data_IF_142999368466
#
_entry.id   IF_142999368466
#
_cell.length_a   1.000
_cell.length_b   1.000
_cell.length_c   1.000
_cell.angle_alpha   90.00
_cell.angle_beta   90.00
_cell.angle_gamma   90.00
#
_symmetry.space_group_name_H-M   'P 1'
#
loop_
_entity.id
_entity.type
_entity.pdbx_description
1 polymer ?
#
# COMPACT_ATOMS: atom_id res chain seq x y z
N UNK A 1 49.59 -49.19 -3.51
CA UNK A 1 48.38 -49.41 -4.47
C UNK A 1 46.77 -49.40 -3.88
N UNK A 2 47.32 -50.53 -2.09
CA UNK A 2 46.24 -50.51 -1.11
C UNK A 2 45.61 -49.24 -0.98
N UNK A 3 46.25 -48.28 -0.33
CA UNK A 3 45.91 -47.47 0.36
C UNK A 3 44.74 -46.56 -0.75
N UNK A 4 45.56 -46.32 -2.26
CA UNK A 4 44.77 -45.72 -3.36
C UNK A 4 42.83 -46.63 -3.44
N UNK A 5 43.38 -47.90 -3.18
CA UNK A 5 41.42 -48.60 -3.22
C UNK A 5 40.94 -48.36 -2.49
N UNK A 6 41.41 -48.16 -1.28
CA UNK A 6 41.16 -48.36 0.34
C UNK A 6 40.24 -46.60 0.23
N UNK A 7 40.78 -45.45 -0.26
CA UNK A 7 40.76 -44.18 -0.23
C UNK A 7 40.15 -43.33 -1.44
N UNK A 8 39.42 -44.89 -2.57
CA UNK A 8 38.61 -44.48 -3.63
C UNK A 8 36.60 -45.67 -3.15
N UNK A 9 37.87 -46.16 -2.50
CA UNK A 9 36.21 -47.20 -1.28
C UNK A 9 35.38 -46.24 -0.40
N UNK A 10 36.37 -44.73 0.18
CA UNK A 10 35.93 -44.60 1.37
C UNK A 10 35.47 -43.49 0.47
N UNK A 11 35.48 -42.77 -0.54
CA UNK A 11 34.94 -41.76 -1.74
C UNK A 11 33.93 -42.26 -1.96
N UNK A 12 33.51 -43.50 -2.54
CA UNK A 12 32.54 -44.10 -2.97
C UNK A 12 31.42 -44.56 -1.78
N UNK A 13 31.85 -44.58 -0.41
CA UNK A 13 31.05 -44.80 0.49
C UNK A 13 30.59 -43.58 1.03
N UNK A 14 31.40 -41.90 0.61
CA UNK A 14 31.16 -40.82 1.13
C UNK A 14 30.18 -39.98 -0.03
N UNK A 15 28.72 -41.31 -0.17
CA UNK A 15 27.72 -40.63 -0.86
C UNK A 15 27.33 -39.74 -0.05
N UNK A 16 27.71 -38.45 -0.68
CA UNK A 16 26.63 -37.06 0.24
C UNK A 16 25.35 -37.60 -0.25
N UNK A 17 24.85 -37.91 0.77
CA UNK A 17 23.19 -38.21 0.34
C UNK A 17 22.54 -36.61 0.14
N UNK A 18 22.05 -36.17 -0.69
CA UNK A 18 21.83 -35.09 -1.30
C UNK A 18 20.71 -34.26 -0.31
N UNK A 19 21.38 -33.49 0.58
CA UNK A 19 19.84 -33.36 1.50
C UNK A 19 19.65 -31.98 1.18
N UNK A 20 18.10 -31.79 0.96
CA UNK A 20 17.46 -31.07 0.95
C UNK A 20 16.96 -30.28 2.06
N UNK A 21 16.57 -28.77 2.39
CA UNK A 21 16.44 -27.93 3.60
C UNK A 21 15.20 -28.47 3.64
N UNK A 22 14.64 -29.01 4.46
CA UNK A 22 13.16 -29.37 4.61
C UNK A 22 12.39 -28.25 4.68
N UNK A 23 12.49 -27.16 5.37
CA UNK A 23 11.82 -25.99 5.50
C UNK A 23 11.78 -25.08 4.06
N UNK A 24 12.03 -25.11 3.09
CA UNK A 24 12.30 -24.51 1.28
C UNK A 24 11.16 -25.93 0.71
N UNK A 25 11.23 -27.08 1.29
CA UNK A 25 10.53 -27.76 0.68
C UNK A 25 8.49 -27.60 1.54
N UNK A 26 8.45 -26.93 2.76
CA UNK A 26 7.34 -27.16 3.10
C UNK A 26 6.95 -25.48 2.97
N UNK A 27 7.87 -24.61 2.68
CA UNK A 27 7.70 -23.40 2.38
C UNK A 27 7.05 -23.02 1.11
N UNK A 28 7.47 -24.17 -0.52
CA UNK A 28 7.06 -23.97 -1.62
C UNK A 28 5.57 -24.62 -1.61
N UNK A 29 5.45 -25.74 -0.49
CA UNK A 29 3.73 -26.50 -0.75
C UNK A 29 3.04 -25.46 0.16
N UNK A 30 3.47 -24.69 1.08
CA UNK A 30 2.41 -23.09 1.66
C UNK A 30 1.92 -21.94 0.55
N UNK A 31 3.55 -21.87 -0.12
CA UNK A 31 3.32 -20.86 -0.91
C UNK A 31 2.14 -21.13 -2.25
N UNK A 32 2.51 -22.52 -2.88
CA UNK A 32 1.28 -23.14 -3.96
C UNK A 32 -0.12 -23.04 -3.82
N UNK A 33 -0.65 -23.32 -2.07
CA UNK A 33 -1.55 -23.65 -1.32
C UNK A 33 -1.99 -21.82 -1.94
N UNK A 34 -1.62 -20.69 -1.21
CA UNK A 34 -1.67 -19.46 -0.91
C UNK A 34 -2.03 -18.75 -2.46
N UNK A 35 -1.16 -19.21 -3.12
CA UNK A 35 -1.62 -19.17 -4.75
C UNK A 35 -3.07 -19.34 -5.07
N UNK A 36 -2.91 -20.75 -5.24
CA UNK A 36 -4.21 -21.29 -5.47
C UNK A 36 -5.62 -20.49 -4.55
N UNK A 37 -5.43 -20.12 -3.34
CA UNK A 37 -5.95 -19.35 -3.00
C UNK A 37 -6.95 -17.84 -3.22
N UNK A 38 -5.41 -17.25 -3.68
CA UNK A 38 -5.88 -16.09 -4.58
C UNK A 38 -6.41 -16.49 -5.60
N UNK A 39 -5.66 -17.53 -6.76
CA UNK A 39 -6.45 -17.44 -7.92
C UNK A 39 -7.81 -17.67 -7.86
N UNK A 40 -8.00 -18.42 -6.83
CA UNK A 40 -9.58 -19.08 -7.01
C UNK A 40 -10.53 -17.63 -6.41
N UNK A 41 -9.79 -17.27 -5.74
CA UNK A 41 -10.84 -15.50 -4.85
C UNK A 41 -10.63 -15.01 -6.03
N UNK A 42 -9.77 -14.65 -7.02
CA UNK A 42 -10.07 -13.93 -8.15
C UNK A 42 -10.99 -14.20 -9.61
N UNK A 43 -10.77 -15.56 -9.76
CA UNK A 43 -11.76 -16.24 -10.37
C UNK A 43 -13.10 -15.82 -9.74
N UNK A 44 -13.58 -15.93 -9.10
CA UNK A 44 -14.75 -16.14 -8.22
C UNK A 44 -15.12 -14.85 -8.54
N UNK A 45 -14.35 -13.64 -7.81
CA UNK A 45 -14.72 -12.03 -8.45
C UNK A 45 -15.00 -11.89 -9.65
N UNK A 46 -14.76 -12.50 -10.65
CA UNK A 46 -15.31 -12.45 -12.06
C UNK A 46 -16.50 -13.01 -12.37
N UNK A 47 -16.87 -13.65 -11.32
CA UNK A 47 -18.41 -14.20 -11.48
C UNK A 47 -19.89 -13.40 -10.55
N UNK A 48 -19.04 -13.13 -9.65
CA UNK A 48 -19.65 -12.43 -8.89
C UNK A 48 -20.89 -10.85 -9.22
N UNK A 49 -20.17 -10.17 -9.84
CA UNK A 49 -20.69 -9.66 -10.98
C UNK A 49 -21.88 -10.15 -11.65
N UNK A 50 -22.19 -11.21 -12.02
CA UNK A 50 -22.77 -11.76 -12.87
C UNK A 50 -23.84 -12.65 -12.54
N UNK A 51 -23.41 -13.38 -11.11
CA UNK A 51 -24.61 -13.92 -10.39
C UNK A 51 -23.92 -15.06 -9.43
N UNK A 52 -24.39 -13.84 -8.10
CA UNK A 52 -24.09 -14.63 -6.64
C UNK A 52 -24.22 -16.20 -6.77
N UNK A 53 -24.80 -17.26 -7.14
CA UNK A 53 -25.70 -18.27 -7.44
C UNK A 53 -24.58 -19.43 -7.77
N UNK A 54 -23.89 -18.93 -8.80
CA UNK A 54 -22.38 -19.45 -9.42
C UNK A 54 -20.98 -20.12 -8.61
N UNK A 55 -21.20 -18.95 -7.52
CA UNK A 55 -20.06 -19.47 -6.32
C UNK A 55 -20.29 -20.43 -5.41
N UNK A 56 -21.84 -20.89 -4.74
CA UNK A 56 -21.85 -22.17 -4.92
C UNK A 56 -22.10 -23.51 -5.27
N UNK A 57 -22.12 -23.06 -6.35
CA UNK A 57 -22.62 -24.40 -7.35
C UNK A 57 -21.30 -24.96 -7.96
N UNK A 58 -20.39 -23.80 -8.28
CA UNK A 58 -19.30 -24.48 -9.32
C UNK A 58 -17.97 -24.11 -8.55
N UNK A 59 -18.11 -23.96 -7.16
CA UNK A 59 -16.84 -23.87 -6.39
C UNK A 59 -15.99 -25.61 -6.44
N UNK A 60 -16.51 -26.40 -6.50
CA UNK A 60 -15.42 -27.93 -6.74
C UNK A 60 -14.95 -27.90 -8.25
N UNK A 61 -15.47 -27.15 -9.27
CA UNK A 61 -15.67 -26.94 -10.58
C UNK A 61 -14.06 -25.97 -10.86
N UNK A 62 -14.42 -24.64 -10.40
CA UNK A 62 -13.51 -24.30 -10.42
C UNK A 62 -12.11 -24.63 -9.81
N UNK A 63 -12.06 -24.97 -8.54
CA UNK A 63 -11.26 -25.90 -8.02
C UNK A 63 -9.99 -26.97 -8.42
N UNK A 64 -10.80 -27.70 -9.34
CA UNK A 64 -10.56 -28.52 -10.23
C UNK A 64 -9.70 -27.95 -11.69
N UNK A 65 -10.35 -27.27 -12.07
CA UNK A 65 -9.96 -26.28 -13.42
C UNK A 65 -8.78 -25.62 -13.26
N UNK A 66 -8.64 -24.90 -11.77
CA UNK A 66 -7.73 -24.31 -11.64
C UNK A 66 -6.40 -25.20 -11.22
N UNK A 67 -6.14 -26.46 -10.50
CA UNK A 67 -5.65 -27.31 -10.27
C UNK A 67 -5.49 -27.69 -11.62
N UNK A 68 -6.03 -28.15 -12.74
CA UNK A 68 -5.84 -28.41 -13.87
C UNK A 68 -5.01 -27.63 -14.48
N UNK A 69 -5.00 -26.55 -14.75
CA UNK A 69 -4.06 -25.23 -15.56
C UNK A 69 -2.85 -25.57 -14.73
N UNK A 70 -2.46 -25.24 -13.69
CA UNK A 70 -1.81 -25.64 -12.90
C UNK A 70 -0.94 -26.85 -13.28
N UNK A 71 -1.49 -28.01 -13.20
CA UNK A 71 -0.70 -29.40 -13.71
C UNK A 71 -0.06 -29.34 -14.99
N UNK A 72 -0.96 -28.81 -15.91
CA UNK A 72 -0.98 -28.42 -17.35
C UNK A 72 0.30 -27.86 -18.04
N UNK A 73 0.40 -26.85 -16.53
CA UNK A 73 1.80 -25.68 -17.28
C UNK A 73 2.84 -26.11 -16.43
N UNK A 74 2.85 -26.56 -15.60
CA UNK A 74 4.11 -27.19 -14.85
C UNK A 74 4.37 -28.57 -14.98
N UNK A 75 3.40 -29.13 -13.98
CA UNK A 75 3.62 -30.91 -14.42
C UNK A 75 4.03 -31.73 -15.69
N UNK A 76 3.24 -31.66 -16.48
CA UNK A 76 3.33 -32.05 -17.74
C UNK A 76 4.70 -31.53 -18.64
N UNK A 77 4.91 -30.31 -18.45
CA UNK A 77 5.68 -29.33 -19.08
C UNK A 77 7.35 -30.12 -18.07
N UNK A 78 7.55 -30.44 -17.17
CA UNK A 78 8.51 -31.23 -16.53
C UNK A 78 8.89 -29.42 -15.98
N UNK A 79 8.38 -28.42 -15.71
CA UNK A 79 8.07 -27.43 -15.28
C UNK A 79 8.32 -27.38 -13.44
N UNK A 80 9.09 -26.72 -12.72
CA UNK A 80 8.67 -26.50 -11.14
C UNK A 80 7.33 -25.53 -11.40
N UNK A 81 6.37 -25.64 -10.28
CA UNK A 81 5.36 -25.14 -9.93
C UNK A 81 6.06 -23.84 -9.18
N UNK A 82 5.10 -22.83 -9.41
CA UNK A 82 4.97 -21.44 -8.92
C UNK A 82 6.36 -21.40 -7.45
N UNK A 83 5.95 -22.16 -6.48
CA UNK A 83 6.12 -21.71 -4.83
C UNK A 83 7.65 -22.96 -5.02
N UNK A 84 7.64 -23.95 -6.17
CA UNK A 84 8.68 -24.61 -6.36
C UNK A 84 9.71 -23.59 -6.81
N UNK A 85 9.48 -23.42 -7.78
CA UNK A 85 10.37 -21.99 -8.47
C UNK A 85 10.87 -20.99 -7.73
N UNK A 86 10.04 -20.17 -6.51
CA UNK A 86 10.60 -19.48 -5.71
C UNK A 86 11.87 -20.16 -4.95
N UNK A 87 11.45 -21.56 -4.43
CA UNK A 87 12.47 -22.43 -3.59
C UNK A 87 13.85 -22.88 -4.49
N UNK A 88 13.71 -22.72 -5.52
CA UNK A 88 14.81 -23.69 -6.36
C UNK A 88 14.31 -24.96 -6.29
N UNK A 89 12.93 -25.27 -6.23
CA UNK A 89 13.28 -26.91 -6.15
C UNK A 89 12.10 -27.28 -7.17
N UNK A 90 12.66 -28.48 -7.87
CA UNK A 90 11.82 -29.15 -9.23
C UNK A 90 11.92 -30.60 -8.67
N UNK A 91 10.74 -31.10 -9.10
CA UNK A 91 9.94 -32.57 -8.79
C UNK A 91 11.04 -33.30 -9.57
N UNK A 92 11.82 -34.53 -9.01
CA UNK A 92 12.35 -35.33 -10.17
C UNK A 92 11.89 -36.70 -9.58
N UNK A 93 12.39 -37.76 -10.44
CA UNK A 93 11.74 -39.09 -10.64
C UNK A 93 13.07 -39.93 -9.57
N UNK A 94 12.89 -40.63 -8.52
CA UNK A 94 13.41 -41.25 -7.96
C UNK A 94 13.74 -43.02 -8.24
N UNK A 95 12.52 -43.92 -9.10
CA UNK A 95 12.11 -44.85 -9.39
C UNK A 95 13.28 -45.18 -10.68
N UNK A 96 13.57 -43.89 -11.50
CA UNK A 96 14.66 -44.33 -12.58
C UNK A 96 16.41 -44.38 -11.58
N UNK A 97 16.57 -43.43 -10.31
CA UNK A 97 17.29 -43.62 -9.47
C UNK A 97 18.18 -44.30 -8.90
N UNK A 98 17.48 -45.40 -8.64
CA UNK A 98 17.68 -46.66 -7.88
C UNK A 98 18.98 -47.48 -7.86
N UNK A 99 19.23 -47.22 -8.87
CA UNK A 99 20.96 -47.84 -8.96
C UNK A 99 22.05 -46.87 -8.49
N UNK A 100 22.97 -47.19 -7.57
CA UNK A 100 23.89 -46.88 -7.11
C UNK A 100 24.81 -45.44 -7.11
N UNK A 101 24.51 -45.34 -8.77
CA UNK A 101 25.51 -44.43 -9.38
C UNK A 101 24.96 -43.48 -9.91
N UNK A 102 23.79 -43.11 -9.48
CA UNK A 102 22.81 -41.84 -10.26
C UNK A 102 22.91 -40.74 -9.42
N UNK A 103 23.90 -40.48 -8.20
CA UNK A 103 23.77 -39.99 -7.23
C UNK A 103 24.34 -38.19 -7.69
N UNK A 104 24.78 -38.31 -8.87
CA UNK A 104 25.06 -36.74 -9.24
C UNK A 104 24.32 -36.56 -10.89
N UNK A 105 23.29 -35.55 -10.82
CA UNK A 105 23.38 -34.38 -11.33
C UNK A 105 22.75 -35.42 -13.15
N UNK A 106 21.80 -35.86 -12.78
CA UNK A 106 20.92 -36.21 -13.87
C UNK A 106 19.43 -35.71 -13.63
N UNK A 107 19.34 -34.52 -13.98
CA UNK A 107 18.03 -34.02 -13.95
C UNK A 107 16.76 -35.25 -15.03
N UNK A 108 16.31 -36.34 -14.13
CA UNK A 108 15.64 -37.00 -14.60
C UNK A 108 13.98 -36.66 -14.43
N UNK A 109 13.64 -35.93 -15.94
CA UNK A 109 12.32 -35.57 -15.52
C UNK A 109 10.97 -36.51 -14.96
N UNK A 110 10.22 -36.11 -14.87
CA UNK A 110 9.16 -37.46 -14.39
C UNK A 110 8.67 -38.47 -15.91
N UNK A 111 8.58 -39.45 -15.58
CA UNK A 111 8.13 -40.40 -16.46
C UNK A 111 6.39 -40.05 -17.02
N UNK A 112 6.33 -40.58 -18.21
CA UNK A 112 4.80 -40.07 -18.49
C UNK A 112 3.89 -41.04 -17.57
N UNK A 113 3.51 -42.06 -17.32
CA UNK A 113 3.23 -42.63 -16.40
C UNK A 113 3.19 -41.53 -15.24
N UNK A 114 3.96 -41.71 -14.64
CA UNK A 114 4.29 -40.78 -13.04
C UNK A 114 3.44 -39.18 -13.29
N UNK A 115 3.29 -38.93 -14.57
CA UNK A 115 2.66 -37.38 -14.56
C UNK A 115 0.97 -37.66 -14.80
N UNK A 116 0.63 -38.78 -15.07
CA UNK A 116 -0.82 -39.41 -15.35
C UNK A 116 -0.92 -39.70 -13.56
N UNK A 117 -0.40 -40.64 -13.16
CA UNK A 117 -0.42 -41.29 -12.34
C UNK A 117 -0.64 -39.70 -10.66
N UNK A 118 0.34 -38.70 -10.67
CA UNK A 118 0.33 -37.48 -9.95
C UNK A 118 -1.20 -36.82 -10.78
N UNK A 119 -1.07 -36.39 -11.69
CA UNK A 119 -2.54 -36.51 -12.27
C UNK A 119 -4.06 -36.74 -11.61
N UNK A 120 -3.61 -38.15 -11.58
CA UNK A 120 -4.72 -38.82 -10.94
C UNK A 120 -5.08 -38.94 -9.37
N UNK A 121 -3.63 -38.83 -8.94
CA UNK A 121 -4.00 -39.11 -7.18
C UNK A 121 -4.03 -37.46 -6.76
N UNK A 122 -3.69 -36.28 -7.34
CA UNK A 122 -3.35 -35.15 -6.75
C UNK A 122 -4.26 -34.07 -7.25
N UNK A 123 -4.74 -34.24 -8.39
CA UNK A 123 -5.87 -33.43 -8.88
C UNK A 123 -7.11 -33.82 -8.99
N UNK A 124 -7.06 -34.82 -9.53
CA UNK A 124 -8.71 -35.77 -9.50
C UNK A 124 -9.08 -36.42 -8.47
N UNK A 125 -8.13 -36.93 -7.49
CA UNK A 125 -8.58 -37.87 -6.28
C UNK A 125 -9.50 -36.88 -5.68
N UNK A 126 -9.21 -35.40 -4.87
CA UNK A 126 -9.64 -34.17 -3.96
C UNK A 126 -11.25 -34.23 -5.11
N UNK A 127 -10.95 -34.16 -6.53
CA UNK A 127 -12.46 -33.55 -7.37
C UNK A 127 -13.03 -34.41 -6.83
N UNK A 128 -12.94 -35.61 -7.03
CA UNK A 128 -13.75 -36.98 -7.07
C UNK A 128 -14.19 -37.11 -5.73
N UNK A 129 -13.35 -37.09 -4.31
CA UNK A 129 -13.76 -36.98 -2.78
C UNK A 129 -14.85 -36.00 -2.66
N UNK A 130 -14.38 -34.66 -3.15
CA UNK A 130 -15.67 -33.26 -2.97
C UNK A 130 -17.13 -34.23 -3.76
N UNK A 131 -16.89 -34.18 -4.82
CA UNK A 131 -18.43 -34.42 -5.74
C UNK A 131 -19.02 -35.83 -5.33
N UNK A 132 -18.44 -37.13 -4.95
CA UNK A 132 -19.33 -37.84 -3.95
C UNK A 132 -19.33 -37.78 -2.97
N UNK A 133 -18.87 -36.75 -2.24
CA UNK A 133 -19.03 -36.13 -0.74
C UNK A 133 -20.24 -35.69 -0.82
N UNK A 134 -20.62 -34.99 -1.83
CA UNK A 134 -21.71 -33.90 -1.73
C UNK A 134 -22.79 -34.68 -2.48
N UNK A 135 -22.34 -35.64 -3.00
CA UNK A 135 -23.68 -36.43 -3.82
C UNK A 135 -24.09 -37.72 -2.72
N UNK A 136 -23.22 -38.15 -1.51
CA UNK A 136 -23.74 -38.74 -0.26
C UNK A 136 -24.07 -38.03 0.75
N UNK A 137 -23.90 -36.60 0.98
CA UNK A 137 -24.81 -35.99 1.69
C UNK A 137 -26.19 -35.39 1.06
N UNK A 138 -26.34 -35.07 -0.42
CA UNK A 138 -27.28 -34.74 -0.56
C UNK A 138 -28.56 -35.76 -0.74
N UNK A 139 -27.79 -37.13 -0.86
CA UNK A 139 -28.78 -38.10 -0.97
C UNK A 139 -29.19 -38.56 0.82
N UNK A 140 -28.92 -38.04 1.61
CA UNK A 140 -28.84 -38.99 3.00
C UNK A 140 -28.39 -40.02 3.40
N UNK A 141 -27.12 -40.51 2.58
CA UNK A 141 -26.75 -42.07 2.84
C UNK A 141 -26.89 -42.13 4.70
N UNK A 142 -26.48 -40.89 5.19
CA UNK A 142 -26.26 -41.00 6.74
C UNK A 142 -27.19 -42.04 7.56
N UNK A 143 -28.76 -41.83 6.98
CA UNK A 143 -29.64 -41.82 7.52
C UNK A 143 -30.28 -43.27 7.16
N UNK A 144 -29.82 -44.10 6.07
CA UNK A 144 -30.17 -45.18 5.98
C UNK A 144 -30.24 -46.49 7.20
N UNK A 145 -30.92 -47.70 6.79
CA UNK A 145 -30.35 -48.54 7.65
C UNK A 145 -29.70 -48.94 7.58
N UNK A 146 -28.88 -50.10 8.59
CA UNK A 146 -27.60 -50.49 8.83
C UNK A 146 -27.02 -51.83 7.46
N UNK A 147 -28.32 -52.45 7.11
CA UNK A 147 -28.68 -53.38 6.16
C UNK A 147 -28.69 -52.82 4.81
N UNK A 148 -28.71 -51.95 4.65
CA UNK A 148 -28.46 -50.98 3.23
C UNK A 148 -27.24 -50.99 2.24
N UNK A 149 -26.57 -51.06 1.60
CA UNK A 149 -25.16 -51.05 0.99
C UNK A 149 -24.82 -49.96 1.08
N UNK A 150 -26.15 -49.09 0.83
CA UNK A 150 -25.54 -47.60 0.92
C UNK A 150 -24.48 -47.17 2.03
N UNK A 151 -25.04 -47.52 2.95
CA UNK A 151 -24.56 -46.93 4.16
C UNK A 151 -23.54 -47.95 4.57
N UNK A 152 -23.24 -49.17 3.99
CA UNK A 152 -21.77 -49.79 4.26
C UNK A 152 -21.01 -48.57 3.51
N UNK A 153 -20.85 -48.48 1.98
CA UNK A 153 -20.13 -47.63 1.48
C UNK A 153 -19.79 -45.97 1.53
N UNK A 154 -20.57 -45.64 2.63
CA UNK A 154 -20.42 -44.94 2.86
C UNK A 154 -19.49 -44.45 4.12
N UNK A 155 -19.83 -45.57 5.07
CA UNK A 155 -18.60 -45.88 5.90
C UNK A 155 -17.64 -46.21 6.17
N UNK A 156 -17.54 -46.88 4.81
CA UNK A 156 -15.95 -47.62 4.42
C UNK A 156 -15.42 -45.91 3.75
N UNK A 157 -16.27 -44.95 3.31
CA UNK A 157 -15.58 -44.17 2.50
C UNK A 157 -15.12 -42.82 3.77
N UNK A 158 -15.85 -43.55 4.82
CA UNK A 158 -15.46 -42.39 6.06
C UNK A 158 -13.97 -43.41 6.86
N UNK A 159 -14.11 -43.91 6.81
CA UNK A 159 -12.98 -45.18 7.08
C UNK A 159 -11.49 -44.92 6.28
N UNK A 160 -11.78 -44.96 5.24
CA UNK A 160 -10.77 -44.49 4.07
C UNK A 160 -10.10 -43.27 4.58
N UNK A 161 -11.21 -42.50 4.62
CA UNK A 161 -10.61 -40.63 5.40
C UNK A 161 -9.79 -40.58 6.24
N UNK A 162 -10.32 -41.09 7.18
CA UNK A 162 -9.62 -41.39 8.90
C UNK A 162 -8.64 -42.24 8.77
N UNK A 163 -8.22 -43.15 7.73
CA UNK A 163 -7.06 -44.33 7.27
C UNK A 163 -6.13 -43.08 6.39
N UNK A 164 -7.06 -42.35 5.93
CA UNK A 164 -5.47 -41.56 4.79
C UNK A 164 -4.85 -40.08 5.67
N UNK A 165 -6.18 -39.65 6.66
CA UNK A 165 -5.61 -38.45 7.89
C UNK A 165 -4.07 -39.26 8.30
N UNK A 166 -4.83 -40.99 9.14
CA UNK A 166 -3.67 -40.95 9.66
C UNK A 166 -2.07 -41.90 9.06
N UNK A 167 -2.15 -42.02 8.14
CA UNK A 167 -1.22 -42.26 7.10
C UNK A 167 -0.38 -41.27 6.62
N UNK A 168 -1.44 -39.77 6.48
CA UNK A 168 -0.62 -38.67 6.16
C UNK A 168 0.08 -37.96 7.35
N UNK A 169 -0.27 -38.21 8.42
CA UNK A 169 0.50 -38.16 9.97
C UNK A 169 1.70 -38.51 9.98
N UNK A 170 1.47 -40.20 9.73
CA UNK A 170 2.73 -40.87 10.07
C UNK A 170 3.59 -40.64 8.64
N UNK A 171 3.11 -40.29 7.69
CA UNK A 171 3.83 -39.67 6.45
C UNK A 171 4.54 -38.45 6.80
N UNK A 172 4.31 -37.83 7.51
CA UNK A 172 4.82 -36.31 7.76
C UNK A 172 5.48 -36.21 9.13
N UNK A 173 5.41 -37.10 9.80
CA UNK A 173 6.85 -37.28 11.22
C UNK A 173 7.63 -38.34 10.25
N UNK A 174 7.43 -39.05 9.58
CA UNK A 174 8.76 -39.99 8.88
C UNK A 174 8.97 -38.49 7.85
N UNK A 175 8.81 -37.43 7.53
CA UNK A 175 9.04 -36.65 6.57
C UNK A 175 10.11 -35.43 7.41
N UNK A 176 9.89 -35.21 8.50
CA UNK A 176 10.39 -34.36 9.50
C UNK A 176 11.97 -35.41 10.30
N UNK A 177 11.70 -36.42 10.15
CA UNK A 177 13.11 -37.00 10.47
C UNK A 177 13.82 -37.43 8.84
N UNK A 178 13.13 -38.15 8.04
CA UNK A 178 14.66 -38.21 6.71
C UNK A 178 14.20 -37.43 5.61
N UNK A 179 13.36 -35.82 5.74
CA UNK A 179 13.42 -35.05 4.57
C UNK A 179 13.27 -35.52 3.34
N UNK A 180 12.57 -36.50 2.93
CA UNK A 180 12.69 -37.05 1.93
C UNK A 180 11.52 -36.82 0.92
N UNK A 181 10.21 -37.61 1.53
CA UNK A 181 8.97 -37.51 0.71
C UNK A 181 7.94 -36.10 1.41
N UNK A 182 7.08 -35.33 1.23
CA UNK A 182 6.33 -34.72 1.47
C UNK A 182 4.63 -35.36 1.66
N UNK A 183 4.63 -35.57 0.74
CA UNK A 183 2.99 -36.12 0.93
C UNK A 183 3.06 -37.75 0.70
N UNK A 184 2.03 -38.14 1.06
CA UNK A 184 2.04 -40.41 1.06
C UNK A 184 1.82 -40.29 -1.11
N UNK A 185 1.17 -39.54 -1.78
CA UNK A 185 1.09 -39.51 -2.97
C UNK A 185 2.34 -39.82 -3.02
N UNK A 186 3.53 -38.33 -3.29
CA UNK A 186 4.71 -38.25 -3.54
C UNK A 186 5.47 -39.57 -3.21
N UNK A 187 5.32 -40.30 -1.63
CA UNK A 187 6.12 -41.39 -1.28
C UNK A 187 5.43 -42.35 -2.72
N UNK A 188 4.48 -43.00 -2.66
CA UNK A 188 3.63 -43.84 -3.72
C UNK A 188 4.01 -43.99 -5.04
N UNK A 189 4.64 -43.13 -5.08
CA UNK A 189 5.06 -42.59 -6.77
C UNK A 189 6.73 -42.40 -7.05
N UNK A 190 6.76 -42.08 -5.73
CA UNK A 190 8.12 -42.02 -5.45
C UNK A 190 9.40 -40.82 -6.45
N UNK A 191 8.31 -39.85 -6.54
CA UNK A 191 8.93 -38.71 -6.93
C UNK A 191 9.22 -37.79 -5.49
N UNK A 192 10.46 -37.11 -6.09
CA UNK A 192 10.79 -35.99 -4.52
C UNK A 192 11.49 -34.53 -5.40
N UNK A 193 11.30 -33.50 -4.16
CA UNK A 193 11.65 -32.45 -4.53
C UNK A 193 12.79 -32.10 -4.52
N UNK A 194 13.67 -32.15 -5.25
CA UNK A 194 15.14 -31.78 -5.21
C UNK A 194 15.22 -30.20 -5.96
N UNK A 195 16.23 -29.57 -5.37
CA UNK A 195 17.18 -28.53 -6.06
C UNK A 195 17.10 -27.99 -7.44
N UNK A 196 16.49 -27.38 -8.13
CA UNK A 196 16.59 -27.20 -9.67
C UNK A 196 18.11 -27.35 -10.21
N UNK A 197 18.90 -25.86 -9.38
CA UNK A 197 20.15 -25.38 -9.89
C UNK A 197 21.07 -25.77 -8.58
N UNK A 198 22.37 -26.15 -8.96
CA UNK A 198 23.16 -26.49 -7.45
C UNK A 198 23.44 -25.11 -7.06
N UNK A 199 24.03 -24.45 -8.31
CA UNK A 199 25.25 -23.64 -7.80
C UNK A 199 24.35 -22.27 -7.01
N UNK A 200 23.15 -22.40 -7.20
CA UNK A 200 22.60 -20.84 -6.36
C UNK A 200 22.45 -21.62 -4.61
N UNK A 201 24.05 -21.01 -3.98
CA UNK A 201 23.60 -20.40 -3.22
C UNK A 201 22.61 -20.01 -2.67
N UNK A 202 21.79 -20.76 -2.10
CA UNK A 202 20.32 -19.87 -1.37
C UNK A 202 20.50 -18.35 -0.94
N UNK A 203 20.58 -17.87 -1.94
CA UNK A 203 19.79 -16.14 -1.86
C UNK A 203 18.07 -16.61 -1.43
N UNK A 204 18.72 -16.46 -0.18
CA UNK A 204 17.04 -16.36 0.59
C UNK A 204 16.88 -14.98 0.19
N UNK A 205 15.77 -14.73 -1.19
CA UNK A 205 15.44 -13.21 -1.34
C UNK A 205 14.31 -12.71 -0.55
N UNK A 206 15.24 -11.84 0.38
CA UNK A 206 15.07 -11.10 1.41
C UNK A 206 14.51 -9.35 0.43
N UNK A 207 14.62 -9.61 -0.51
CA UNK A 207 14.30 -8.23 -0.88
C UNK A 207 12.82 -8.04 -0.71
N UNK A 208 11.91 -8.95 -1.19
CA UNK A 208 10.51 -8.26 -0.44
C UNK A 208 10.23 -8.26 1.14
N UNK A 209 10.92 -8.45 2.29
CA UNK A 209 11.41 -8.52 3.43
C UNK A 209 12.34 -6.63 3.83
N UNK A 210 12.74 -6.94 2.84
CA UNK A 210 13.70 -5.53 2.48
C UNK A 210 12.97 -4.31 1.90
N UNK A 211 12.34 -4.72 1.12
CA UNK A 211 10.99 -3.42 0.59
C UNK A 211 10.56 -2.95 1.28
N UNK A 212 9.93 -3.63 2.33
CA UNK A 212 8.72 -3.60 3.31
C UNK A 212 9.17 -2.89 4.36
N UNK A 213 10.45 -3.45 4.84
CA UNK A 213 11.05 -2.64 5.66
C UNK A 213 11.63 -0.91 5.12
N UNK A 214 12.15 -1.12 4.03
CA UNK A 214 12.64 0.44 3.45
C UNK A 214 11.24 1.11 3.61
N UNK A 215 9.92 0.74 2.75
CA UNK A 215 8.59 1.41 2.77
C UNK A 215 8.41 1.84 4.15
N UNK A 216 8.09 0.68 5.17
CA UNK A 216 7.60 0.93 6.63
C UNK A 216 8.49 2.37 7.04
N UNK A 217 9.60 1.87 7.04
CA UNK A 217 10.64 3.39 7.81
C UNK A 217 10.50 4.62 7.33
N UNK A 218 10.05 4.56 5.55
CA UNK A 218 9.91 5.44 4.98
C UNK A 218 8.89 6.57 4.93
N UNK A 219 7.59 5.15 5.23
CA UNK A 219 6.38 6.33 5.69
C UNK A 219 6.02 6.73 6.98
N UNK A 220 7.04 6.13 8.16
CA UNK A 220 7.33 6.39 9.26
C UNK A 220 7.89 7.89 9.23
N UNK A 221 8.59 7.98 8.49
CA UNK A 221 9.82 9.17 8.01
C UNK A 221 9.13 10.09 7.82
N UNK A 222 8.24 10.04 6.63
CA UNK A 222 7.11 11.05 6.02
C UNK A 222 6.19 11.33 7.35
N UNK A 223 5.43 10.52 7.50
CA UNK A 223 4.32 11.03 8.76
C UNK A 223 5.45 12.13 9.83
N UNK A 224 6.49 11.75 10.25
CA UNK A 224 6.76 12.99 10.95
C UNK A 224 7.56 13.95 10.07
N UNK A 225 7.99 14.05 9.30
CA UNK A 225 7.57 15.42 8.42
C UNK A 225 6.66 16.12 8.12
N UNK A 226 5.93 15.53 7.61
CA UNK A 226 4.58 15.88 7.45
C UNK A 226 3.99 17.16 8.10
N UNK A 227 4.11 17.08 9.54
CA UNK A 227 3.93 18.39 10.38
C UNK A 227 4.11 19.65 10.28
N UNK A 228 5.57 19.32 9.74
CA UNK A 228 6.98 20.17 9.44
C UNK A 228 6.55 20.58 7.93
N UNK A 229 6.20 20.04 7.47
CA UNK A 229 5.78 20.15 5.61
C UNK A 229 4.63 21.13 5.78
N UNK A 230 5.12 22.91 5.33
CA UNK A 230 3.46 23.70 5.23
C UNK A 230 3.17 23.96 3.94
N UNK A 231 2.32 22.87 3.31
CA UNK A 231 1.84 22.46 2.22
C UNK A 231 1.36 23.70 1.40
N UNK A 232 0.80 24.87 2.38
CA UNK A 232 -0.12 25.79 1.88
C UNK A 232 1.53 26.98 1.27
N UNK A 233 2.44 26.86 2.33
CA UNK A 233 3.71 27.88 2.10
C UNK A 233 4.33 27.12 0.18
N UNK A 234 4.39 26.04 0.37
CA UNK A 234 4.82 25.58 -0.62
C UNK A 234 3.98 25.16 -2.27
N UNK A 235 2.60 25.54 -1.90
CA UNK A 235 1.75 25.69 -3.26
C UNK A 235 1.74 26.59 -3.67
N UNK A 236 2.10 27.94 -3.03
CA UNK A 236 2.19 29.10 -3.09
C UNK A 236 3.17 29.81 -3.99
N UNK A 237 4.60 29.14 -3.34
CA UNK A 237 6.10 28.91 -3.72
C UNK A 237 5.73 28.72 -5.61
N UNK A 238 5.15 27.20 -5.32
CA UNK A 238 5.31 26.73 -6.74
C UNK A 238 3.93 27.56 -7.52
N UNK A 239 3.07 28.00 -7.22
CA UNK A 239 1.91 28.98 -7.62
C UNK A 239 2.53 30.02 -8.03
N UNK A 240 3.55 30.59 -7.74
CA UNK A 240 4.96 32.08 -8.19
C UNK A 240 4.96 31.53 -9.09
N UNK A 241 6.16 30.28 -8.85
CA UNK A 241 7.09 29.43 -10.15
C UNK A 241 6.59 29.19 -11.31
N UNK A 242 5.51 28.48 -11.32
CA UNK A 242 4.33 28.11 -12.66
C UNK A 242 4.05 29.39 -13.46
N UNK A 243 3.27 30.58 -12.42
CA UNK A 243 2.05 31.05 -12.87
C UNK A 243 2.91 32.40 -13.44
N UNK A 244 3.78 32.43 -13.79
CA UNK A 244 4.36 33.90 -14.52
C UNK A 244 3.73 34.81 -15.29
N UNK A 245 2.15 34.40 -15.65
CA UNK A 245 1.31 35.40 -16.39
C UNK A 245 0.19 35.91 -16.02
N UNK A 246 -0.01 35.94 -14.34
CA UNK A 246 -1.07 36.18 -13.36
C UNK A 246 -0.44 37.59 -12.68
N UNK A 247 0.29 37.92 -13.30
CA UNK A 247 1.40 38.69 -11.75
C UNK A 247 1.07 40.27 -11.51
N UNK A 248 0.25 40.40 -12.28
CA UNK A 248 -0.35 42.29 -12.18
C UNK A 248 -1.38 42.03 -11.97
N UNK A 249 -2.65 41.64 -11.42
CA UNK A 249 -3.89 41.64 -11.96
C UNK A 249 -4.24 42.76 -11.56
N UNK A 250 -3.92 43.65 -10.28
CA UNK A 250 -4.17 44.47 -9.26
C UNK A 250 -3.35 45.29 -9.20
N UNK A 251 -2.54 45.61 -10.35
CA UNK A 251 -1.45 47.15 -9.93
C UNK A 251 -1.91 47.84 -10.43
N UNK A 252 -3.27 47.99 -11.41
CA UNK A 252 -3.98 49.41 -11.79
C UNK A 252 -5.17 49.58 -10.43
N UNK A 253 -5.29 49.01 -9.23
CA UNK A 253 -6.33 49.42 -8.43
C UNK A 253 -5.80 50.11 -7.92
N UNK A 254 -7.02 51.19 -7.74
CA UNK A 254 -6.21 53.01 -6.62
C UNK A 254 -5.96 52.11 -5.20
N UNK A 255 -5.01 53.06 -4.45
CA UNK A 255 -4.59 53.17 -3.35
C UNK A 255 -5.63 52.95 -1.87
N UNK A 256 -6.77 53.38 -2.27
CA UNK A 256 -7.89 53.43 -1.20
C UNK A 256 -8.28 52.26 -0.96
N UNK A 257 -8.17 51.27 -1.77
CA UNK A 257 -8.70 49.75 -2.57
C UNK A 257 -8.42 48.82 -1.85
N UNK A 258 -8.56 47.69 -0.97
CA UNK A 258 -7.61 46.47 -0.62
C UNK A 258 -7.77 45.59 -1.51
N UNK A 259 -6.59 45.16 -2.06
CA UNK A 259 -7.01 44.15 -3.49
C UNK A 259 -6.87 42.93 -2.90
N UNK A 260 -6.92 42.27 -1.93
CA UNK A 260 -6.86 40.86 -0.67
C UNK A 260 -8.68 41.34 -0.78
N UNK A 261 -9.42 41.94 -0.30
CA UNK A 261 -10.88 41.91 -0.07
C UNK A 261 -11.55 41.53 -1.63
N UNK A 262 -10.75 42.49 -2.46
CA UNK A 262 -11.59 42.46 -3.60
C UNK A 262 -11.02 40.99 -4.32
N UNK A 263 -10.19 40.15 -3.78
CA UNK A 263 -9.65 38.87 -4.31
C UNK A 263 -10.16 37.82 -3.88
N UNK A 264 -10.77 37.91 -2.32
CA UNK A 264 -11.39 37.09 -1.72
C UNK A 264 -13.11 37.50 -2.20
N UNK A 265 -13.63 38.24 -2.39
CA UNK A 265 -15.09 38.51 -2.81
C UNK A 265 -15.18 37.71 -4.37
N UNK A 266 -14.22 38.06 -5.20
CA UNK A 266 -14.39 38.37 -6.83
C UNK A 266 -15.12 38.81 -7.36
N UNK A 267 -15.98 40.20 -6.61
CA UNK A 267 -16.94 40.68 -7.04
C UNK A 267 -15.94 42.16 -8.01
N UNK A 268 -15.99 42.04 -9.20
CA UNK A 268 -15.19 42.95 -10.13
C UNK A 268 -15.83 45.02 -10.16
N UNK A 269 -17.18 44.88 -9.48
CA UNK A 269 -17.83 46.37 -9.37
C UNK A 269 -17.99 46.85 -8.13
N UNK A 270 -17.71 46.24 -6.88
CA UNK A 270 -18.03 46.66 -5.75
C UNK A 270 -16.50 47.05 -5.21
N UNK A 271 -16.56 48.93 -4.71
CA UNK A 271 -15.51 49.16 -4.25
C UNK A 271 -15.48 48.44 -2.84
N UNK A 272 -14.06 48.33 -2.50
CA UNK A 272 -13.68 47.29 -0.80
C UNK A 272 -12.64 48.29 -0.31
N UNK A 273 -13.04 49.61 0.13
CA UNK A 273 -12.13 50.53 1.55
C UNK A 273 -11.64 49.75 2.30
N UNK A 274 -10.38 50.57 2.49
CA UNK A 274 -9.31 49.94 3.51
C UNK A 274 -9.44 50.03 4.83
N UNK A 275 -9.78 49.21 5.85
CA UNK A 275 -10.41 49.29 6.59
C UNK A 275 -8.80 48.62 7.44
N UNK A 276 -8.28 49.65 8.65
CA UNK A 276 -7.62 49.69 9.00
C UNK A 276 -6.15 49.44 8.38
N UNK A 277 -5.50 50.71 8.04
CA UNK A 277 -4.63 50.28 7.13
C UNK A 277 -3.41 50.19 7.65
N UNK A 278 -2.73 49.18 6.79
CA UNK A 278 -1.34 48.53 7.04
C UNK A 278 -0.83 48.74 5.96
N UNK A 279 0.63 48.96 5.84
CA UNK A 279 1.68 49.56 4.63
C UNK A 279 2.62 47.98 5.08
N UNK A 280 2.91 47.86 3.55
CA UNK A 280 3.68 46.25 3.75
C UNK A 280 5.16 46.93 2.98
N UNK A 281 6.29 46.24 3.48
CA UNK A 281 7.61 46.66 3.24
C UNK A 281 7.73 46.97 1.02
N UNK A 282 6.69 46.40 0.57
CA UNK A 282 6.79 46.47 -0.62
C UNK A 282 5.77 47.98 -1.43
N UNK A 283 5.43 48.82 -0.14
CA UNK A 283 4.78 49.99 -0.06
C UNK A 283 3.25 49.91 -0.48
N UNK A 284 2.74 48.43 -0.53
CA UNK A 284 1.24 49.15 -0.94
C UNK A 284 0.28 48.72 0.80
N UNK A 285 -0.83 49.12 0.86
CA UNK A 285 -1.63 49.71 1.75
C UNK A 285 -2.84 48.26 2.16
N UNK A 286 -3.20 48.07 2.91
CA UNK A 286 -3.99 46.16 3.32
C UNK A 286 -4.77 46.71 4.41
N UNK A 287 -6.26 46.22 4.83
CA UNK A 287 -6.50 45.59 5.79
C UNK A 287 -5.90 45.22 6.59
N UNK A 288 -5.78 45.56 7.81
CA UNK A 288 -5.46 44.60 9.22
C UNK A 288 -5.05 43.64 9.34
N UNK A 289 -6.76 43.02 9.42
CA UNK A 289 -7.27 41.37 9.14
C UNK A 289 -6.75 40.75 7.79
N UNK A 290 -6.96 41.65 6.67
CA UNK A 290 -6.76 40.91 5.19
C UNK A 290 -5.34 40.17 5.39
N UNK A 291 -4.17 41.44 5.62
CA UNK A 291 -2.63 40.86 5.09
C UNK A 291 -2.31 40.16 6.66
N UNK A 292 -2.90 39.91 7.63
CA UNK A 292 -2.17 39.39 9.13
C UNK A 292 -3.13 37.95 8.59
N UNK A 293 -3.92 37.73 8.05
CA UNK A 293 -5.12 36.34 7.46
C UNK A 293 -4.45 35.80 6.44
N UNK A 294 -3.64 36.52 5.63
CA UNK A 294 -3.00 35.76 4.58
C UNK A 294 -1.21 35.62 4.76
N UNK A 295 -1.05 36.45 5.56
CA UNK A 295 0.58 35.61 6.43
C UNK A 295 0.34 34.52 7.10
N UNK A 296 -0.29 34.24 8.08
CA UNK A 296 -0.79 33.45 9.07
C UNK A 296 -0.67 32.06 8.15
N UNK A 297 -1.89 32.50 6.88
CA UNK A 297 -2.26 31.45 6.42
C UNK A 297 -1.13 30.78 5.42
N UNK A 298 -0.30 31.73 5.01
CA UNK A 298 0.95 31.46 4.36
C UNK A 298 2.19 30.70 4.95
N UNK A 299 1.89 30.60 6.04
CA UNK A 299 3.52 29.82 6.68
C UNK A 299 3.28 29.31 7.95
N UNK A 300 1.75 29.46 8.60
CA UNK A 300 1.39 28.72 9.93
C UNK A 300 2.19 28.92 11.15
N UNK A 301 2.77 30.39 10.86
CA UNK A 301 4.11 30.76 12.23
C UNK A 301 4.06 32.19 11.92
N UNK A 302 3.79 33.25 12.79
CA UNK A 302 4.08 34.44 12.86
C UNK A 302 5.17 35.42 12.16
N UNK A 303 6.43 34.47 12.21
CA UNK A 303 7.61 35.25 12.53
C UNK A 303 8.43 34.93 11.13
N UNK A 304 7.97 34.54 9.61
CA UNK A 304 8.58 33.95 8.83
C UNK A 304 7.27 34.06 7.61
N UNK A 305 6.71 35.31 6.96
CA UNK A 305 5.68 34.85 6.17
C UNK A 305 6.73 34.55 4.95
N UNK A 306 6.01 33.94 4.07
CA UNK A 306 5.66 33.95 2.35
C UNK A 306 4.92 34.45 1.21
N UNK A 307 3.74 35.37 1.81
CA UNK A 307 3.05 35.95 0.99
C UNK A 307 3.10 36.77 -0.16
N UNK A 308 3.04 36.29 -0.93
CA UNK A 308 3.46 37.36 -1.79
C UNK A 308 2.45 38.60 -2.20
N UNK A 309 2.32 39.85 -2.07
CA UNK A 309 1.69 41.01 -2.61
C UNK A 309 1.36 40.55 -3.82
N UNK A 310 -0.17 41.18 -3.86
CA UNK A 310 -0.76 40.89 -5.27
C UNK A 310 -1.19 41.91 -6.47
N UNK A 311 -0.22 43.07 -5.56
CA UNK A 311 -0.05 44.23 -6.41
C UNK A 311 1.35 44.19 -7.40
N UNK A 312 2.52 43.88 -6.91
CA UNK A 312 4.10 43.77 -7.13
C UNK A 312 4.73 42.59 -7.07
N UNK A 313 4.07 41.63 -6.16
CA UNK A 313 4.63 40.20 -6.09
C UNK A 313 5.61 39.77 -5.51
N UNK A 314 6.18 41.36 -4.66
CA UNK A 314 7.06 41.35 -3.56
C UNK A 314 6.63 40.32 -2.53
N UNK A 315 8.02 39.34 -1.88
CA UNK A 315 7.17 38.66 -0.80
C UNK A 315 7.23 39.73 0.79
N UNK A 316 6.01 39.49 1.58
CA UNK A 316 5.71 40.77 2.06
C UNK A 316 6.65 40.09 3.45
N UNK A 317 7.36 40.88 4.45
CA UNK A 317 8.06 40.37 5.19
C UNK A 317 7.46 40.81 6.65
N UNK A 318 7.82 42.21 6.83
CA UNK A 318 6.83 43.00 8.13
C UNK A 318 5.87 43.92 7.25
N UNK A 319 5.03 44.44 8.28
CA UNK A 319 3.93 45.16 8.44
C UNK A 319 3.91 46.28 9.03
N UNK A 320 3.54 47.58 8.74
CA UNK A 320 3.62 48.86 9.99
C UNK A 320 2.29 49.07 9.84
N UNK A 321 1.40 49.72 10.89
CA UNK A 321 0.64 50.53 10.96
C UNK A 321 0.96 51.65 9.55
N UNK A 322 -0.05 52.35 8.92
CA UNK A 322 -0.25 53.70 8.48
C UNK A 322 -1.05 54.49 8.94
N UNK A 323 -0.35 55.41 9.37
CA UNK A 323 -0.85 57.19 9.64
C UNK A 323 -0.73 57.97 8.54
N UNK A 324 -1.93 58.46 8.42
CA UNK A 324 -2.35 59.45 7.55
C UNK A 324 -2.01 60.64 8.54
N UNK A 325 -0.65 61.28 7.67
CA UNK A 325 -0.74 63.16 8.47
C UNK A 325 -1.07 63.89 7.19
N UNK A 326 -2.17 64.85 7.99
CA UNK A 326 -2.75 65.89 7.17
C UNK A 326 -1.47 67.15 7.55
N UNK A 327 -0.69 67.50 6.42
CA UNK A 327 -0.23 69.12 6.61
C UNK A 327 -0.63 69.51 6.27
N UNK A 328 -1.52 70.04 7.38
CA UNK A 328 -2.20 71.88 7.52
C UNK A 328 -2.45 71.87 9.27
N UNK A 329 -1.24 72.28 9.66
CA UNK A 329 -1.45 73.70 10.56
C UNK A 329 0.09 73.91 11.14
N UNK A 330 1.04 74.82 10.62
CA UNK A 330 1.92 75.23 11.69
C UNK A 330 1.57 76.90 12.50
N UNK A 331 1.95 76.47 13.58
CA UNK A 331 1.86 77.83 14.72
C UNK A 331 0.11 78.19 15.67
N UNK A 332 0.40 77.58 16.58
CA UNK A 332 0.18 78.55 17.31
C UNK A 332 0.48 78.36 18.87
N UNK A 333 1.83 78.51 19.36
CA UNK A 333 2.33 78.39 21.18
C UNK A 333 1.71 78.65 21.93
N UNK A 334 2.06 78.30 23.39
CA UNK A 334 1.82 78.62 24.58
C UNK A 334 0.53 77.84 25.29
N UNK A 335 0.74 76.83 26.40
CA UNK A 335 1.25 77.33 27.43
C UNK A 335 0.80 75.79 28.94
N UNK A 336 1.66 75.29 29.43
CA UNK A 336 1.53 75.11 30.52
C UNK A 336 0.31 74.33 30.86
N UNK A 337 0.03 73.53 32.18
CA UNK A 337 1.13 72.34 33.10
C UNK A 337 0.37 71.76 33.68
N UNK A 338 0.44 69.94 33.96
CA UNK A 338 -0.12 69.74 35.36
C UNK A 338 -1.86 69.56 35.71
N UNK A 339 -2.48 68.31 36.03
CA UNK A 339 -2.12 67.68 36.84
C UNK A 339 -2.95 66.27 36.85
N UNK A 340 -2.86 65.42 37.75
CA UNK A 340 -3.16 64.15 38.18
C UNK A 340 -4.84 64.06 38.39
N UNK A 341 -5.37 63.15 37.87
CA UNK A 341 -5.93 62.00 39.09
C UNK A 341 -7.15 60.90 38.24
N UNK A 342 -7.06 59.81 39.20
CA UNK A 342 -7.69 58.15 38.76
C UNK A 342 -8.94 58.60 39.11
N UNK A 343 -9.77 57.90 38.53
CA UNK A 343 -11.06 56.87 39.48
C UNK A 343 -11.92 56.83 38.57
N UNK A 344 -11.90 55.25 38.12
CA UNK A 344 -13.47 54.44 38.47
C UNK A 344 -14.67 54.87 37.15
N UNK A 345 -14.92 54.00 36.29
CA UNK A 345 -15.89 53.14 36.05
C UNK A 345 -17.12 53.26 36.23
N UNK A 346 -18.46 53.51 35.49
CA UNK A 346 -19.14 52.96 34.80
C UNK A 346 -19.79 53.28 33.88
N UNK A 347 -20.99 51.91 33.59
CA UNK A 347 -21.74 51.86 32.35
C UNK A 347 -22.42 52.39 32.31
N UNK A 348 -23.41 52.94 31.05
CA UNK A 348 -24.51 52.38 30.70
C UNK A 348 -24.93 52.63 28.93
N UNK A 349 -25.37 51.88 28.33
CA UNK A 349 -26.04 51.61 26.96
C UNK A 349 -26.84 53.09 26.98
N UNK A 350 -26.97 53.60 25.69
CA UNK A 350 -28.57 53.51 24.91
C UNK A 350 -28.56 54.34 23.52
N UNK A 351 -28.68 53.62 22.24
CA UNK A 351 -28.89 54.28 21.16
C UNK A 351 -28.95 55.77 20.59
N UNK A 352 -29.11 56.23 19.30
CA UNK A 352 -29.68 55.37 18.27
C UNK A 352 -29.51 56.41 17.25
N UNK A 353 -29.06 56.56 16.03
CA UNK A 353 -29.46 56.91 14.90
C UNK A 353 -29.25 58.76 14.89
N UNK A 354 -28.03 59.06 13.83
CA UNK A 354 -28.89 60.02 12.83
C UNK A 354 -28.27 59.79 11.53
N UNK A 355 -28.42 59.93 10.56
CA UNK A 355 -28.57 59.55 9.22
C UNK A 355 -27.53 60.95 8.59
N UNK A 356 -27.43 60.72 7.41
CA UNK A 356 -26.47 61.77 6.69
C UNK A 356 -24.85 62.15 6.44
N UNK A 357 -24.72 62.34 5.54
CA UNK A 357 -25.20 62.40 3.99
C UNK A 357 -23.46 62.10 3.24
N UNK A 358 -23.86 61.25 2.17
CA UNK A 358 -22.59 61.21 1.31
C UNK A 358 -21.94 62.79 0.98
N UNK A 359 -20.72 62.64 0.34
CA UNK A 359 -20.12 63.38 -0.08
C UNK A 359 -18.80 62.29 -0.65
N UNK A 360 -18.57 62.38 -1.82
CA UNK A 360 -17.66 62.30 -2.67
C UNK A 360 -16.78 63.12 -3.37
N UNK A 361 -15.64 62.88 -3.70
CA UNK A 361 -14.65 63.89 -4.73
C UNK A 361 -13.94 64.79 -4.27
N UNK A 362 -12.33 64.81 -3.66
CA UNK A 362 -11.52 64.63 -5.35
C UNK A 362 -9.89 64.84 -5.25
N UNK A 363 -9.34 64.23 -6.01
CA UNK A 363 -7.75 64.62 -5.93
C UNK A 363 -7.17 65.77 -5.86
N UNK A 364 -5.64 65.25 -5.18
CA UNK A 364 -4.65 65.41 -5.62
C UNK A 364 -3.66 65.09 -4.84
N UNK A 365 -2.30 64.81 -5.80
CA UNK A 365 -1.07 64.73 -5.48
C UNK A 365 -0.32 64.27 -3.83
N UNK A 366 0.46 63.27 -4.66
CA UNK A 366 1.50 62.98 -3.83
C UNK A 366 2.70 62.68 -4.51
N UNK A 367 3.99 63.96 -4.30
CA UNK A 367 5.27 64.03 -4.77
C UNK A 367 5.93 62.74 -3.26
N UNK A 368 6.96 62.00 -4.38
CA UNK A 368 7.65 61.46 -4.14
C UNK A 368 8.72 61.83 -3.27
N UNK A 369 9.10 61.65 -1.57
CA UNK A 369 10.34 61.51 -0.94
C UNK A 369 10.74 60.48 -0.80
#
# INVERSE_FOLDING_TARGET
MSNYKRTLNSARQAIPYLKIMRSCQLDSIIIDKEIFSILKELFLKIFEVYKPSFRDKYQSEIKFFINLLIYRFSILESKPTYGCKLQNLKYRNEFFHSSKKSMFNANSDLSKEQKLMYFVLKVLSPYLYEKLNDYMTNNGWSEYSIKNPKKKIWKLFQSLEKIYKLSSLLNFYTFLYNGKYTSIIDRLLKIRLVYDNENSNRIISNDYLSFQLVWFVLTNFLLFILPFLNIKGIKNYFKGLLNIKKINKYKDLPLNQCAICKENNNDVDSSYPIHIPYITNCGHVYCYYCIRSEMINSTGNEKKSMYMCPRCSAIVKDIEPFYYYDDESETSSTSEVDDNEEGEESEKDTNSNNDDDVDTLNHRNLIKF
#
